data_IF_516503738176
#
_entry.id   IF_516503738176
#
_cell.length_a   1.000
_cell.length_b   1.000
_cell.length_c   1.000
_cell.angle_alpha   90.00
_cell.angle_beta   90.00
_cell.angle_gamma   90.00
#
_symmetry.space_group_name_H-M   'P 1'
#
loop_
_entity.id
_entity.type
_entity.pdbx_description
1 polymer ?
#
# COMPACT_ATOMS: atom_id res chain seq x y z
N UNK A 1 -9.35 27.98 5.38
CA UNK A 1 -8.83 28.32 4.31
C UNK A 1 -9.98 27.97 2.67
N UNK A 2 -9.87 26.65 2.66
CA UNK A 2 -10.49 26.65 1.48
C UNK A 2 -12.41 26.90 1.49
N UNK A 3 -12.65 27.02 2.38
CA UNK A 3 -14.13 27.53 2.62
C UNK A 3 -13.94 29.21 2.57
N UNK A 4 -13.24 29.58 3.26
CA UNK A 4 -12.62 31.16 3.56
C UNK A 4 -12.74 31.36 1.81
N UNK A 5 -11.94 31.31 0.69
CA UNK A 5 -11.45 31.36 -0.64
C UNK A 5 -12.67 31.14 -1.16
N UNK A 6 -13.64 30.32 -1.12
CA UNK A 6 -14.91 30.17 -1.39
C UNK A 6 -16.29 30.61 -0.92
N UNK A 7 -16.08 31.46 0.25
CA UNK A 7 -17.18 32.16 0.51
C UNK A 7 -18.07 31.37 0.85
N UNK A 8 -17.94 30.29 1.33
CA UNK A 8 -19.08 29.05 2.01
C UNK A 8 -18.77 28.69 3.37
N UNK A 9 -19.58 28.40 4.18
CA UNK A 9 -19.41 28.15 5.18
C UNK A 9 -19.19 26.32 6.11
N UNK A 10 -18.52 25.85 6.36
CA UNK A 10 -18.44 24.46 6.39
C UNK A 10 -19.07 24.48 8.01
N UNK A 11 -19.56 23.67 8.19
CA UNK A 11 -19.56 22.87 9.59
C UNK A 11 -19.14 21.91 9.72
N UNK A 12 -18.08 21.43 10.63
CA UNK A 12 -16.94 20.32 11.02
C UNK A 12 -17.52 19.27 12.04
N UNK A 13 -18.21 18.11 11.63
CA UNK A 13 -18.45 16.80 12.80
C UNK A 13 -17.30 16.02 12.43
N UNK A 14 -16.82 16.02 13.76
CA UNK A 14 -15.76 14.90 14.25
C UNK A 14 -16.16 13.41 14.72
N UNK A 15 -15.66 12.38 14.65
CA UNK A 15 -16.17 10.92 15.33
C UNK A 15 -15.07 10.28 15.43
N UNK A 16 -15.12 9.72 16.15
CA UNK A 16 -13.92 8.54 16.55
C UNK A 16 -13.81 7.25 15.60
N UNK A 17 -15.32 7.22 14.88
CA UNK A 17 -15.57 5.98 14.59
C UNK A 17 -16.17 6.18 13.37
N UNK A 18 -14.80 5.84 12.06
CA UNK A 18 -15.60 5.58 10.60
C UNK A 18 -16.74 5.08 10.33
N UNK A 19 -17.38 4.36 10.49
CA UNK A 19 -18.63 3.62 10.41
C UNK A 19 -19.53 4.42 10.81
N UNK A 20 -19.46 5.27 11.97
CA UNK A 20 -20.41 6.49 11.86
C UNK A 20 -20.67 7.81 11.10
N UNK A 21 -19.01 7.95 11.03
CA UNK A 21 -19.00 9.00 9.24
C UNK A 21 -19.62 9.16 8.72
N UNK A 22 -19.28 7.51 8.18
CA UNK A 22 -20.32 6.70 6.57
C UNK A 22 -21.89 6.64 7.21
N UNK A 23 -21.90 6.48 8.16
CA UNK A 23 -23.79 5.79 8.24
C UNK A 23 -24.22 7.62 8.39
N UNK A 24 -23.46 8.60 8.79
CA UNK A 24 -24.23 10.55 8.95
C UNK A 24 -24.42 10.96 7.30
N UNK A 25 -23.46 10.23 6.48
CA UNK A 25 -23.30 10.74 5.38
C UNK A 25 -24.28 9.77 4.68
N UNK A 26 -24.70 8.35 4.38
CA UNK A 26 -25.99 8.37 4.08
C UNK A 26 -27.00 8.41 4.55
N UNK A 27 -27.27 9.14 5.81
CA UNK A 27 -28.27 9.32 6.30
C UNK A 27 -28.42 10.61 6.17
N UNK A 28 -28.01 11.96 5.37
CA UNK A 28 -27.87 12.69 4.82
C UNK A 28 -27.41 14.10 6.13
N UNK A 29 -27.14 13.40 7.34
CA UNK A 29 -26.97 14.29 8.09
C UNK A 29 -25.05 15.26 7.65
N UNK A 30 -24.42 15.18 6.49
CA UNK A 30 -23.52 15.39 6.19
C UNK A 30 -23.76 15.38 5.22
N UNK A 31 -23.17 16.37 4.16
CA UNK A 31 -23.08 16.53 3.08
C UNK A 31 -21.88 15.88 2.04
N UNK A 32 -20.63 15.80 3.08
CA UNK A 32 -19.10 15.56 2.64
C UNK A 32 -18.50 14.61 3.66
N UNK A 33 -18.06 13.95 3.31
CA UNK A 33 -16.94 13.01 4.02
C UNK A 33 -15.23 12.94 3.92
N UNK A 34 -14.76 12.93 4.23
CA UNK A 34 -13.03 12.95 3.82
C UNK A 34 -12.34 12.08 4.80
N UNK A 35 -11.67 11.62 4.19
CA UNK A 35 -10.96 10.33 4.61
C UNK A 35 -9.49 10.09 3.49
N UNK A 36 -8.53 8.81 3.71
CA UNK A 36 -7.64 8.62 2.45
C UNK A 36 -8.56 8.62 1.12
N UNK A 37 -7.88 7.92 0.18
CA UNK A 37 -8.91 8.17 -1.12
C UNK A 37 -8.97 6.53 -0.83
N UNK A 38 -7.88 5.89 -0.81
CA UNK A 38 -8.80 4.07 -1.27
C UNK A 38 -9.32 3.70 -0.17
N UNK A 39 -9.66 4.39 1.33
CA UNK A 39 -10.85 4.36 2.17
C UNK A 39 -11.99 5.16 1.44
N UNK A 40 -11.87 6.13 0.68
CA UNK A 40 -12.97 6.76 0.24
C UNK A 40 -13.66 5.84 -1.29
N UNK A 41 -12.45 5.22 -1.68
CA UNK A 41 -12.90 4.12 -2.88
C UNK A 41 -13.80 2.68 -2.30
N UNK A 42 -12.97 2.30 -1.26
CA UNK A 42 -13.54 1.20 -0.28
C UNK A 42 -14.53 1.49 0.29
N UNK A 43 -15.00 2.68 0.87
CA UNK A 43 -16.20 2.58 1.39
C UNK A 43 -17.45 2.89 0.15
N UNK A 44 -17.31 3.28 -1.13
CA UNK A 44 -18.07 3.39 -2.26
C UNK A 44 -18.61 2.29 -2.95
N UNK A 45 -17.31 1.65 -2.53
CA UNK A 45 -17.61 -0.07 -2.76
C UNK A 45 -18.00 -0.67 -2.61
N UNK A 46 -18.46 -0.91 -1.08
CA UNK A 46 -19.09 -1.53 -0.67
C UNK A 46 -20.77 -0.77 0.38
N UNK A 47 -20.79 -0.15 0.57
CA UNK A 47 -22.25 0.89 1.31
C UNK A 47 -22.45 2.43 0.45
N UNK A 48 -22.08 2.05 -0.83
CA UNK A 48 -22.95 3.59 -1.61
C UNK A 48 -24.79 2.90 -2.07
N UNK A 49 -25.56 3.52 -1.64
CA UNK A 49 -26.93 3.24 -1.76
C UNK A 49 -27.34 2.57 -3.27
N UNK A 50 -28.06 1.78 -3.30
CA UNK A 50 -28.55 1.55 -4.72
C UNK A 50 -29.14 2.93 -5.26
N UNK A 51 -29.06 3.10 -6.20
CA UNK A 51 -29.34 4.37 -6.95
C UNK A 51 -28.97 5.77 -6.69
N UNK A 52 -28.03 5.87 -5.68
CA UNK A 52 -27.70 6.80 -5.39
C UNK A 52 -26.23 6.92 -6.41
N UNK A 53 -25.26 8.19 -6.73
CA UNK A 53 -23.99 7.96 -6.97
C UNK A 53 -23.19 9.15 -6.12
N UNK A 54 -21.94 8.21 -5.29
CA UNK A 54 -21.37 9.24 -4.65
C UNK A 54 -20.13 9.65 -6.12
N UNK A 55 -19.85 10.51 -5.39
CA UNK A 55 -18.25 11.47 -6.30
C UNK A 55 -17.21 11.75 -5.46
N UNK A 56 -15.88 11.46 -5.60
CA UNK A 56 -14.62 11.36 -5.05
C UNK A 56 -14.04 12.51 -5.90
N UNK A 57 -13.83 13.52 -5.25
CA UNK A 57 -13.10 14.77 -5.67
C UNK A 57 -12.24 15.45 -4.68
N UNK A 58 -11.60 15.92 -4.38
CA UNK A 58 -10.63 16.03 -6.47
C UNK A 58 -10.31 15.06 -6.64
N UNK A 59 -9.51 14.59 -8.16
CA UNK A 59 -8.97 13.60 -8.78
C UNK A 59 -7.74 13.56 -8.05
N UNK A 60 -7.16 14.76 -7.62
CA UNK A 60 -5.63 14.70 -6.89
C UNK A 60 -5.85 15.19 -5.31
N UNK A 61 -5.22 14.33 -4.46
CA UNK A 61 -5.03 13.95 -3.26
C UNK A 61 -4.77 15.34 -2.46
N UNK A 62 -5.44 16.15 -1.69
CA UNK A 62 -5.57 17.19 -0.82
C UNK A 62 -4.20 17.23 0.07
N UNK A 63 -3.82 16.39 0.37
CA UNK A 63 -3.17 16.22 1.69
C UNK A 63 -1.94 14.91 0.93
N UNK A 64 -0.63 14.17 1.74
CA UNK A 64 -0.42 13.27 1.95
C UNK A 64 -0.31 12.45 3.63
N UNK A 65 -1.00 11.31 2.51
CA UNK A 65 -1.12 10.40 4.20
C UNK A 65 -0.24 8.70 3.72
N UNK A 66 0.96 8.99 3.95
CA UNK A 66 1.79 7.77 3.68
C UNK A 66 1.21 6.23 4.60
N UNK A 67 1.02 5.28 3.89
CA UNK A 67 0.27 4.27 4.80
C UNK A 67 1.34 3.66 4.74
N UNK A 68 1.39 2.93 6.14
CA UNK A 68 2.78 1.48 6.33
C UNK A 68 2.08 0.60 7.52
N UNK A 69 2.35 -0.39 7.44
CA UNK A 69 2.63 -0.84 8.57
C UNK A 69 3.23 -0.92 10.14
N UNK A 70 2.32 -1.18 10.56
CA UNK A 70 3.04 -0.80 12.36
C UNK A 70 3.22 -1.93 12.58
N UNK A 71 4.00 -1.57 13.76
CA UNK A 71 4.67 -2.52 14.92
C UNK A 71 5.13 -1.72 15.85
N UNK A 72 5.10 -2.98 17.48
CA UNK A 72 5.55 -2.10 18.75
C UNK A 72 6.57 -1.53 19.18
N UNK A 73 6.22 -0.54 19.76
CA UNK A 73 7.89 0.48 20.11
C UNK A 73 8.83 -0.39 20.53
N UNK A 74 10.33 -0.41 20.22
CA UNK A 74 11.27 -0.96 21.32
C UNK A 74 11.25 -2.76 20.67
N UNK A 75 11.24 -3.13 19.63
CA UNK A 75 10.86 -4.63 18.67
C UNK A 75 11.84 -3.98 17.44
N UNK A 76 13.09 -3.31 17.52
CA UNK A 76 13.86 -3.33 16.19
C UNK A 76 13.75 -4.23 15.62
N UNK A 77 14.42 -5.81 15.61
CA UNK A 77 14.48 -6.78 15.01
C UNK A 77 13.16 -7.13 14.35
N UNK A 78 12.31 -7.05 15.27
CA UNK A 78 10.81 -7.30 14.00
C UNK A 78 10.36 -6.05 13.31
N UNK A 79 10.71 -4.90 13.53
CA UNK A 79 11.09 -3.91 12.50
C UNK A 79 11.51 -4.05 11.77
N UNK A 80 12.89 -4.45 11.91
CA UNK A 80 13.84 -4.69 10.43
C UNK A 80 13.03 -6.05 9.55
N UNK A 81 12.72 -7.04 10.15
CA UNK A 81 11.59 -7.97 9.75
C UNK A 81 10.37 -7.35 8.94
N UNK A 82 9.33 -7.00 9.20
CA UNK A 82 8.47 -6.15 8.78
C UNK A 82 9.24 -5.10 7.26
N UNK A 83 10.35 -4.21 7.77
CA UNK A 83 10.40 -2.95 6.80
C UNK A 83 11.05 -3.99 5.39
N UNK A 84 11.90 -5.17 5.72
CA UNK A 84 12.42 -5.88 4.48
C UNK A 84 11.78 -7.05 4.01
N UNK A 85 10.23 -7.33 4.59
CA UNK A 85 9.45 -7.94 4.17
C UNK A 85 8.78 -6.83 2.71
N UNK A 86 8.51 -5.76 3.24
CA UNK A 86 7.79 -5.20 2.07
C UNK A 86 9.07 -4.53 1.21
N UNK A 87 10.27 -3.94 1.48
CA UNK A 87 11.34 -3.83 0.74
C UNK A 87 11.89 -5.16 -0.43
N UNK A 88 11.52 -6.41 -0.04
CA UNK A 88 11.76 -7.50 -0.96
C UNK A 88 10.32 -7.74 -1.81
N UNK A 89 9.41 -7.09 -1.45
CA UNK A 89 8.29 -6.91 -2.62
C UNK A 89 8.42 -6.24 -3.96
N UNK A 90 8.99 -5.08 -3.43
CA UNK A 90 9.44 -3.76 -3.90
C UNK A 90 10.48 -3.83 -4.80
N UNK A 91 12.00 -4.73 -4.58
CA UNK A 91 12.55 -5.37 -5.35
C UNK A 91 12.28 -6.54 -5.82
N UNK A 92 11.71 -7.43 -5.76
CA UNK A 92 11.10 -8.30 -6.69
C UNK A 92 10.11 -7.80 -7.74
N UNK A 93 9.40 -7.01 -7.98
CA UNK A 93 8.95 -6.24 -8.98
C UNK A 93 10.15 -5.29 -9.73
N UNK A 94 10.84 -4.41 -9.16
CA UNK A 94 12.22 -3.82 -10.01
C UNK A 94 13.22 -4.70 -10.87
N UNK A 95 13.01 -6.52 -10.11
CA UNK A 95 13.41 -7.37 -11.08
C UNK A 95 12.21 -7.76 -12.00
N UNK A 96 11.54 -7.50 -11.83
CA UNK A 96 9.91 -8.29 -12.71
C UNK A 96 9.85 -10.05 -12.13
N UNK A 97 9.94 -10.02 -10.95
CA UNK A 97 9.50 -11.42 -10.09
C UNK A 97 8.68 -11.02 -9.46
N UNK A 98 7.19 -12.27 -9.16
CA UNK A 98 6.38 -12.29 -8.46
C UNK A 98 5.76 -13.15 -8.99
N UNK A 99 4.33 -13.39 -8.08
CA UNK A 99 4.06 -14.86 -7.38
C UNK A 99 4.26 -16.29 -8.20
N UNK A 100 3.95 -15.53 -9.52
CA UNK A 100 3.59 -16.64 -10.83
C UNK A 100 5.05 -17.42 -11.09
N UNK A 101 6.18 -16.67 -11.06
CA UNK A 101 7.54 -16.57 -11.76
C UNK A 101 8.67 -17.20 -11.09
N UNK A 102 8.37 -16.70 -9.84
CA UNK A 102 9.59 -16.79 -8.84
C UNK A 102 10.38 -18.01 -8.31
N UNK A 103 10.07 -18.81 -8.97
CA UNK A 103 10.43 -20.45 -8.84
C UNK A 103 11.67 -20.17 -9.87
N UNK A 104 11.47 -19.81 -11.00
CA UNK A 104 12.39 -19.56 -12.08
C UNK A 104 13.45 -18.51 -12.04
N UNK A 105 13.62 -18.17 -10.61
CA UNK A 105 14.36 -17.42 -10.44
C UNK A 105 15.36 -17.88 -9.13
N UNK A 106 15.06 -19.14 -8.98
CA UNK A 106 16.27 -19.63 -7.87
C UNK A 106 17.72 -20.13 -7.76
N UNK A 107 18.11 -19.98 -9.20
CA UNK A 107 19.90 -19.91 -9.59
C UNK A 107 20.20 -18.02 -9.62
N UNK A 108 19.21 -17.19 -9.70
CA UNK A 108 19.41 -15.62 -9.35
C UNK A 108 20.70 -15.69 -8.59
N UNK A 109 21.91 -14.89 -9.59
CA UNK A 109 23.29 -14.28 -9.09
C UNK A 109 22.91 -12.38 -8.36
N UNK A 110 23.52 -12.11 -7.45
CA UNK A 110 23.54 -10.63 -6.70
C UNK A 110 22.52 -10.41 -5.98
N UNK A 111 22.13 -9.45 -6.16
CA UNK A 111 20.71 -8.85 -5.70
C UNK A 111 20.11 -9.67 -5.19
N UNK A 112 19.07 -9.89 -6.31
CA UNK A 112 18.20 -10.93 -6.36
C UNK A 112 18.42 -12.20 -6.01
N UNK A 113 19.63 -13.23 -5.95
CA UNK A 113 19.91 -14.15 -5.19
C UNK A 113 20.23 -14.29 -4.31
N UNK A 114 21.03 -13.27 -3.37
CA UNK A 114 20.52 -12.93 -2.06
C UNK A 114 19.39 -12.52 -1.26
N UNK A 115 18.39 -11.86 -2.15
CA UNK A 115 16.99 -11.85 -1.48
C UNK A 115 16.32 -12.93 -1.58
N UNK A 116 16.72 -13.82 -2.23
CA UNK A 116 15.34 -15.26 -2.46
C UNK A 116 16.59 -16.21 -1.65
N UNK A 117 17.05 -15.91 -1.03
CA UNK A 117 18.37 -16.74 0.36
C UNK A 117 19.02 -17.91 -0.81
N UNK A 118 18.98 -17.71 -2.50
CA UNK A 118 19.99 -18.84 -2.75
C UNK A 118 21.22 -18.49 -3.29
N UNK A 119 21.83 -17.59 -2.75
CA UNK A 119 22.89 -17.13 -2.98
C UNK A 119 23.81 -16.85 -1.00
N UNK A 120 24.22 -15.62 -0.81
CA UNK A 120 24.41 -14.88 0.69
C UNK A 120 23.26 -14.62 1.25
N UNK A 121 23.26 -15.14 2.55
CA UNK A 121 21.63 -14.69 3.30
C UNK A 121 21.68 -13.88 4.38
N UNK A 122 22.61 -13.00 4.10
CA UNK A 122 23.62 -11.85 5.28
C UNK A 122 21.96 -11.09 5.54
N UNK A 123 21.34 -10.41 4.78
CA UNK A 123 20.00 -10.15 5.41
C UNK A 123 19.37 -10.38 5.93
N UNK A 124 18.72 -11.95 5.77
CA UNK A 124 17.81 -12.64 6.73
C UNK A 124 18.50 -13.02 8.03
N UNK A 125 19.62 -13.89 7.79
CA UNK A 125 20.46 -14.03 8.86
C UNK A 125 20.68 -13.06 10.21
N UNK A 126 20.79 -12.21 9.51
CA UNK A 126 20.86 -10.98 10.68
C UNK A 126 19.86 -10.39 11.38
N UNK A 127 18.95 -10.80 10.60
CA UNK A 127 17.04 -10.92 11.32
C UNK A 127 16.78 -11.68 12.03
N UNK A 128 17.67 -12.82 11.19
CA UNK A 128 17.52 -14.00 12.30
C UNK A 128 16.22 -14.84 12.06
N UNK A 129 15.68 -14.57 10.64
CA UNK A 129 14.81 -15.56 9.90
C UNK A 129 15.38 -16.30 8.98
N UNK A 130 14.92 -17.56 8.21
CA UNK A 130 14.76 -18.44 7.37
C UNK A 130 15.59 -17.91 6.26
N UNK A 131 16.65 -17.96 5.83
CA UNK A 131 17.57 -18.03 4.40
C UNK A 131 16.48 -17.58 3.27
N UNK A 132 15.72 -18.53 2.70
CA UNK A 132 14.26 -18.29 1.78
C UNK A 132 13.11 -18.31 2.39
N UNK A 133 12.99 -16.72 3.20
CA UNK A 133 11.91 -16.27 4.29
C UNK A 133 11.51 -14.87 3.16
N UNK A 134 12.22 -14.49 2.38
CA UNK A 134 11.75 -13.73 1.30
C UNK A 134 11.40 -14.68 -0.13
N UNK A 135 11.88 -15.36 -0.59
CA UNK A 135 11.31 -16.48 -1.51
C UNK A 135 10.20 -16.57 -1.38
N UNK A 136 9.81 -16.94 0.40
CA UNK A 136 8.42 -17.82 0.72
C UNK A 136 6.99 -16.58 0.81
N UNK A 137 7.54 -15.00 0.80
CA UNK A 137 6.88 -13.87 0.77
C UNK A 137 6.23 -14.03 -0.50
N UNK A 138 7.52 -13.93 -1.76
CA UNK A 138 7.01 -13.17 -2.93
C UNK A 138 6.18 -14.81 -3.18
N UNK A 139 6.40 -15.93 -2.90
CA UNK A 139 5.71 -17.23 -3.54
C UNK A 139 4.23 -17.48 -2.87
N UNK A 140 4.45 -16.71 -1.64
CA UNK A 140 2.92 -17.44 -1.02
C UNK A 140 1.80 -16.16 -1.19
N UNK A 141 2.66 -14.54 -0.61
CA UNK A 141 1.87 -13.35 -1.35
C UNK A 141 2.14 -12.92 -1.89
N UNK A 142 2.78 -12.86 -2.77
CA UNK A 142 3.24 -11.76 -4.02
C UNK A 142 4.08 -10.69 -4.20
N UNK A 143 4.73 -10.38 -5.04
CA UNK A 143 5.13 -9.28 -5.20
C UNK A 143 4.41 -7.87 -4.64
N UNK A 144 4.58 -6.36 -4.93
CA UNK A 144 4.31 -5.49 -4.54
C UNK A 144 3.25 -5.05 -5.62
N UNK A 145 3.56 -5.36 -6.92
CA UNK A 145 2.36 -5.39 -7.89
C UNK A 145 1.15 -6.66 -7.76
N UNK A 146 1.59 -7.86 -7.46
CA UNK A 146 0.21 -8.17 -7.27
C UNK A 146 -0.20 -7.82 -6.13
N UNK A 147 -0.02 -7.87 -5.07
CA UNK A 147 -0.75 -7.29 -3.83
C UNK A 147 -1.82 -5.86 -4.67
N UNK A 148 -1.60 -5.10 -5.40
CA UNK A 148 -2.31 -3.81 -5.81
C UNK A 148 -3.25 -4.55 -6.94
N UNK A 149 -2.86 -5.36 -7.42
CA UNK A 149 -3.42 -5.74 -8.91
C UNK A 149 -4.70 -6.72 -8.36
N UNK A 150 -4.74 -7.54 -7.16
CA UNK A 150 -5.41 -8.28 -6.11
C UNK A 150 -6.30 -7.63 -5.31
N UNK A 151 -5.89 -6.48 -4.75
CA UNK A 151 -6.64 -5.70 -3.90
C UNK A 151 -6.77 -4.61 -4.05
N UNK A 152 -6.61 -3.70 -4.98
CA UNK A 152 -6.80 -2.22 -5.21
C UNK A 152 -7.22 -1.68 -6.69
N UNK A 153 -6.63 -2.87 -7.52
CA UNK A 153 -7.12 -2.50 -9.05
C UNK A 153 -8.51 -3.13 -9.41
N UNK A 154 -8.95 -3.81 -8.44
CA UNK A 154 -10.71 -3.93 -8.77
C UNK A 154 -11.80 -2.72 -8.38
N UNK A 155 -11.38 -2.11 -7.25
CA UNK A 155 -11.57 -0.89 -6.82
C UNK A 155 -11.33 0.06 -7.54
N UNK A 156 -10.76 -0.01 -9.03
CA UNK A 156 -10.16 0.89 -9.31
C UNK A 156 -9.35 2.02 -9.52
N UNK A 157 -8.26 1.49 -8.65
CA UNK A 157 -7.41 2.03 -8.03
C UNK A 157 -5.75 1.60 -9.15
N UNK A 158 -5.20 2.65 -10.16
CA UNK A 158 -4.13 2.22 -11.13
C UNK A 158 -2.59 2.31 -10.32
N UNK A 159 -1.94 1.44 -10.30
CA UNK A 159 -0.73 1.59 -9.66
C UNK A 159 0.04 2.69 -10.74
N UNK A 160 -0.10 2.52 -11.78
CA UNK A 160 1.01 3.05 -13.15
C UNK A 160 1.04 4.47 -13.04
N UNK A 161 2.06 5.29 -12.96
CA UNK A 161 2.21 6.24 -13.48
C UNK A 161 1.63 7.55 -12.28
N UNK A 162 1.23 6.62 -10.64
CA UNK A 162 1.22 7.07 -9.07
C UNK A 162 2.33 7.38 -8.66
N UNK A 163 2.11 8.16 -7.75
CA UNK A 163 3.47 8.27 -6.72
C UNK A 163 3.35 6.56 -5.66
N UNK A 164 2.59 5.93 -6.06
CA UNK A 164 2.79 4.98 -5.86
C UNK A 164 3.53 3.51 -6.36
N UNK A 165 3.53 4.00 -7.82
CA UNK A 165 4.43 3.44 -8.61
C UNK A 165 6.46 3.46 -8.41
N UNK A 166 6.74 2.17 -8.77
CA UNK A 166 8.14 1.92 -8.43
C UNK A 166 8.45 3.65 -8.98
N UNK A 167 10.22 3.95 -8.14
CA UNK A 167 10.90 5.33 -9.07
C UNK A 167 11.69 4.81 -10.30
N UNK A 168 11.65 3.41 -10.43
CA UNK A 168 11.86 2.91 -12.11
C UNK A 168 11.08 3.79 -12.93
N UNK A 169 9.44 3.71 -12.83
CA UNK A 169 8.57 3.98 -13.60
C UNK A 169 8.06 5.47 -13.11
N UNK A 170 8.97 6.23 -12.28
CA UNK A 170 8.83 7.38 -11.87
C UNK A 170 7.68 7.68 -10.76
N UNK A 171 7.61 6.93 -10.14
CA UNK A 171 7.10 6.55 -8.77
C UNK A 171 7.89 7.09 -7.59
N UNK A 172 7.24 6.88 -6.44
CA UNK A 172 8.34 7.22 -5.39
C UNK A 172 8.31 5.79 -3.94
N UNK A 173 8.15 4.18 -4.59
CA UNK A 173 8.18 3.87 -3.68
C UNK A 173 9.63 3.18 -4.07
N UNK A 174 11.03 3.08 -3.42
CA UNK A 174 12.45 3.42 -3.47
C UNK A 174 13.35 2.52 -2.40
N UNK A 175 13.18 0.67 -2.52
CA UNK A 175 13.71 0.28 -1.41
C UNK A 175 15.16 0.22 -1.57
N UNK A 176 15.71 0.05 0.05
CA UNK A 176 17.05 -0.03 -0.21
C UNK A 176 17.44 -1.52 -1.04
N UNK A 177 18.79 -1.90 -1.84
CA UNK A 177 18.90 -2.50 -2.01
C UNK A 177 19.70 -4.05 -0.86
N UNK A 178 19.18 -4.99 -1.12
CA UNK A 178 19.39 -6.03 -0.71
C UNK A 178 21.19 -6.88 -0.44
N UNK A 179 22.01 -6.03 0.22
CA UNK A 179 23.45 -6.24 0.41
C UNK A 179 23.58 -6.88 1.82
#
# INVERSE_FOLDING_TARGET
EAADLLGITITLNTFEDFDIVTQNFIDGACDIITTDGSGLVGRKAEQQPAGEEWVIFPGAPISKEPLGPTYGQNQSRFADVVNWTVYAMLIADEYGVNQSNVDDFLDAEGELGRLLGVGDDEVQSAMGIAPDAFYQVIKQVGSYSDLWERHLAPLGLTLEGTVNDLHTNGGLMYPPPAR
#
